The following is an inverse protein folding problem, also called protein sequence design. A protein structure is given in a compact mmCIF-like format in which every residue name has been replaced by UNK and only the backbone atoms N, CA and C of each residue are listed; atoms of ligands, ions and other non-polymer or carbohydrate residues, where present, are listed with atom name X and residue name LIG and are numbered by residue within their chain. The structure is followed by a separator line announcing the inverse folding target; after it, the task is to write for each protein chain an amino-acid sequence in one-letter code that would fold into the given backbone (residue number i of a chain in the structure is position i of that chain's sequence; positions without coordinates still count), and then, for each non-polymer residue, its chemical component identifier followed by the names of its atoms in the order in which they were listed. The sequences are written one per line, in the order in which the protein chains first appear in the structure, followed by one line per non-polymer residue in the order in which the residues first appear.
data_IF_710340620025
#
_entry.id   IF_710340620025
#
_cell.length_a   1.000
_cell.length_b   1.000
_cell.length_c   1.000
_cell.angle_alpha   90.00
_cell.angle_beta   90.00
_cell.angle_gamma   90.00
#
_symmetry.space_group_name_H-M   'P 1'
#
loop_
_entity.id
_entity.type
_entity.pdbx_description
1 polymer ?
#
# COMPACT_ATOMS: atom_id res chain seq x y z
N UNK A 1 79.43 15.14 -48.58
CA UNK A 1 77.81 14.69 -49.07
C UNK A 1 77.37 16.31 -49.17
N UNK A 2 77.50 17.13 -50.36
CA UNK A 2 76.90 17.14 -51.11
C UNK A 2 75.66 17.89 -51.61
N UNK A 3 76.28 18.87 -52.52
CA UNK A 3 75.12 19.70 -53.43
C UNK A 3 73.84 20.38 -52.66
N UNK A 4 74.14 21.79 -53.11
CA UNK A 4 73.17 22.77 -53.09
C UNK A 4 72.74 23.23 -54.65
N UNK A 5 71.80 23.35 -55.64
CA UNK A 5 71.31 24.54 -55.72
C UNK A 5 69.40 24.31 -55.89
N UNK A 6 68.76 25.22 -55.35
CA UNK A 6 67.95 26.27 -55.88
C UNK A 6 66.77 26.18 -57.00
N UNK A 7 66.14 27.18 -56.81
CA UNK A 7 64.73 26.74 -56.61
C UNK A 7 63.54 27.26 -57.70
N UNK A 8 62.30 26.83 -57.02
CA UNK A 8 61.11 27.45 -58.05
C UNK A 8 60.75 26.44 -59.12
N UNK A 9 59.60 26.63 -59.56
CA UNK A 9 57.98 26.97 -59.98
C UNK A 9 56.84 27.07 -59.74
N UNK A 10 55.49 27.80 -59.58
CA UNK A 10 54.29 27.50 -59.94
C UNK A 10 54.21 28.10 -61.10
N UNK A 11 53.43 27.49 -61.67
CA UNK A 11 51.60 27.46 -62.00
C UNK A 11 51.61 26.59 -62.60
N UNK A 12 50.03 26.12 -62.65
CA UNK A 12 49.06 25.74 -64.02
C UNK A 12 47.98 25.57 -63.77
N UNK A 13 46.85 26.86 -63.80
CA UNK A 13 45.53 27.27 -64.44
C UNK A 13 45.59 27.13 -65.73
N UNK A 14 44.35 25.93 -66.02
CA UNK A 14 43.54 25.72 -67.12
C UNK A 14 42.10 25.75 -66.96
N UNK A 15 41.47 26.35 -67.16
CA UNK A 15 40.35 26.68 -67.98
C UNK A 15 39.10 25.31 -68.14
N UNK A 16 38.17 25.82 -67.45
CA UNK A 16 36.73 26.18 -68.19
C UNK A 16 35.97 24.89 -68.80
N UNK A 17 34.29 24.75 -68.14
CA UNK A 17 33.17 25.28 -69.35
C UNK A 17 32.51 23.51 -69.22
N UNK A 18 31.06 23.69 -69.22
CA UNK A 18 29.89 22.92 -69.08
C UNK A 18 29.29 21.96 -69.74
N UNK A 19 29.16 20.60 -69.00
CA UNK A 19 27.78 19.67 -69.62
C UNK A 19 27.23 19.07 -69.23
N UNK A 20 26.12 19.06 -69.73
CA UNK A 20 25.00 18.65 -68.55
C UNK A 20 24.75 17.04 -69.06
N UNK A 21 24.78 16.05 -68.80
CA UNK A 21 24.34 14.89 -69.24
C UNK A 21 22.50 14.17 -67.98
N UNK A 22 21.66 14.38 -68.39
CA UNK A 22 20.83 13.41 -68.31
C UNK A 22 20.40 12.60 -68.04
N UNK A 23 20.53 11.67 -66.62
CA UNK A 23 19.81 10.83 -66.19
C UNK A 23 18.61 9.95 -65.89
N UNK A 24 17.51 9.84 -66.29
CA UNK A 24 16.27 9.80 -65.60
C UNK A 24 16.00 8.62 -64.73
N UNK A 25 14.62 8.32 -63.93
CA UNK A 25 14.58 8.55 -62.78
C UNK A 25 14.70 7.22 -62.28
N UNK A 26 15.05 7.06 -60.89
CA UNK A 26 14.73 6.04 -59.93
C UNK A 26 13.38 6.30 -59.36
N UNK A 27 12.39 4.96 -59.31
CA UNK A 27 11.21 5.14 -58.63
C UNK A 27 11.38 6.11 -57.33
N UNK A 28 10.38 6.45 -56.61
CA UNK A 28 10.76 6.75 -55.15
C UNK A 28 9.50 5.89 -54.34
N UNK A 29 10.17 4.71 -53.68
CA UNK A 29 8.81 3.89 -52.97
C UNK A 29 8.18 5.17 -52.41
N UNK A 30 6.68 5.15 -52.51
CA UNK A 30 6.16 5.84 -51.59
C UNK A 30 5.60 4.89 -50.24
N UNK A 31 5.24 5.74 -49.12
CA UNK A 31 4.95 4.97 -47.79
C UNK A 31 6.33 5.25 -46.67
N UNK A 32 6.05 6.24 -45.60
CA UNK A 32 4.58 6.21 -44.70
C UNK A 32 4.09 6.61 -44.75
N UNK A 33 2.81 6.59 -44.74
CA UNK A 33 1.51 7.63 -44.34
C UNK A 33 1.61 7.76 -43.11
N UNK A 34 1.55 9.17 -43.10
CA UNK A 34 1.40 9.53 -41.47
C UNK A 34 -0.28 9.28 -41.26
N UNK A 35 -0.38 8.21 -40.67
CA UNK A 35 -1.62 8.19 -40.11
C UNK A 35 -2.03 8.88 -39.42
N UNK A 36 -2.44 10.26 -39.41
CA UNK A 36 -3.08 11.45 -38.38
C UNK A 36 -4.53 10.43 -37.63
N UNK A 37 -4.47 10.02 -36.62
CA UNK A 37 -5.48 9.29 -36.17
C UNK A 37 -6.67 10.61 -36.03
N UNK A 38 -7.41 10.39 -36.84
CA UNK A 38 -8.53 11.72 -36.54
C UNK A 38 -9.21 11.67 -35.54
N UNK A 39 -8.77 11.34 -33.88
CA UNK A 39 -9.01 11.05 -32.68
C UNK A 39 -8.36 11.90 -31.61
N UNK A 40 -7.12 12.35 -32.35
CA UNK A 40 -6.30 13.54 -31.41
C UNK A 40 -6.20 14.51 -32.23
N UNK A 41 -6.98 15.59 -32.68
CA UNK A 41 -7.40 16.50 -33.36
C UNK A 41 -8.24 17.56 -32.75
N UNK A 42 -8.89 16.63 -31.79
CA UNK A 42 -10.57 16.77 -31.43
C UNK A 42 -10.30 17.34 -29.75
N UNK A 43 -9.29 18.19 -29.24
CA UNK A 43 -9.32 18.75 -28.03
C UNK A 43 -8.54 19.82 -28.00
N UNK A 44 -9.62 20.80 -27.93
CA UNK A 44 -8.84 22.62 -28.14
C UNK A 44 -8.09 22.41 -26.73
N UNK A 45 -7.36 23.62 -26.72
CA UNK A 45 -6.59 24.06 -25.59
C UNK A 45 -6.62 24.30 -24.14
N UNK A 46 -7.71 23.44 -23.82
CA UNK A 46 -8.11 23.18 -21.73
C UNK A 46 -6.78 21.95 -21.91
N UNK A 47 -5.75 22.81 -21.27
CA UNK A 47 -5.21 21.66 -20.11
C UNK A 47 -5.56 20.82 -19.58
N UNK A 48 -5.76 19.43 -20.15
CA UNK A 48 -6.21 18.10 -19.78
C UNK A 48 -5.35 17.58 -19.05
N UNK A 49 -5.38 17.97 -17.71
CA UNK A 49 -4.53 17.37 -16.75
C UNK A 49 -4.03 15.99 -16.86
N UNK A 50 -2.61 15.87 -16.68
CA UNK A 50 -1.99 14.78 -17.08
C UNK A 50 -2.44 13.48 -16.62
N UNK A 51 -2.41 12.24 -16.67
CA UNK A 51 -1.96 11.24 -16.14
C UNK A 51 -1.83 11.75 -14.66
N UNK A 52 -0.59 11.74 -14.46
CA UNK A 52 0.13 12.16 -13.59
C UNK A 52 -0.31 12.89 -12.78
N UNK A 53 -0.48 14.47 -13.07
CA UNK A 53 -1.32 15.40 -12.47
C UNK A 53 -2.47 15.06 -11.18
N UNK A 54 -3.25 14.09 -12.38
CA UNK A 54 -5.00 13.20 -11.44
C UNK A 54 -4.48 11.90 -10.57
N UNK A 55 -3.44 11.73 -10.74
CA UNK A 55 -2.85 10.76 -9.49
C UNK A 55 -1.88 11.43 -8.49
N UNK A 56 -1.26 12.30 -8.85
CA UNK A 56 -0.97 13.57 -7.87
C UNK A 56 -2.29 13.97 -7.11
N UNK A 57 -3.01 14.19 -7.52
CA UNK A 57 -4.38 15.36 -7.14
C UNK A 57 -5.21 13.93 -6.48
N UNK A 58 -4.72 12.53 -6.60
CA UNK A 58 -5.57 11.44 -5.73
C UNK A 58 -5.01 11.40 -4.30
N UNK A 59 -3.41 11.73 -4.25
CA UNK A 59 -2.75 11.41 -3.29
C UNK A 59 -2.82 12.29 -2.30
N UNK A 60 -2.79 13.48 -3.34
CA UNK A 60 -2.59 14.83 -2.21
C UNK A 60 -4.45 15.01 -1.16
N UNK A 61 -5.79 14.28 -1.81
CA UNK A 61 -6.56 14.08 -1.38
C UNK A 61 -6.24 12.83 0.11
N UNK A 62 -5.83 11.98 -0.67
CA UNK A 62 -5.62 10.77 0.50
C UNK A 62 -4.67 11.68 1.93
N UNK A 63 -3.68 11.94 1.59
CA UNK A 63 -2.85 12.49 2.71
C UNK A 63 -3.93 13.37 3.62
N UNK A 64 -4.29 14.32 3.18
CA UNK A 64 -5.18 15.05 3.90
C UNK A 64 -5.98 14.46 5.27
N UNK A 65 -6.79 13.32 4.62
CA UNK A 65 -7.53 12.68 5.28
C UNK A 65 -6.57 11.51 6.24
N UNK A 66 -5.25 11.66 5.79
CA UNK A 66 -4.60 10.74 7.03
C UNK A 66 -4.41 11.53 8.43
N UNK A 67 -4.36 12.95 8.29
CA UNK A 67 -4.28 13.93 9.64
C UNK A 67 -5.26 13.50 10.50
N UNK A 68 -7.16 13.53 10.48
CA UNK A 68 -7.66 13.06 11.35
C UNK A 68 -8.03 11.82 11.74
N UNK A 69 -7.18 10.99 10.80
CA UNK A 69 -7.04 9.44 11.54
C UNK A 69 -6.13 9.17 12.28
N UNK A 70 -4.96 10.11 12.32
CA UNK A 70 -3.86 10.27 13.56
C UNK A 70 -4.57 10.31 14.96
N UNK A 71 -5.12 11.68 14.41
CA UNK A 71 -5.54 12.49 15.76
C UNK A 71 -6.48 11.91 16.33
N UNK A 72 -7.53 10.68 15.57
CA UNK A 72 -8.22 9.95 16.40
C UNK A 72 -7.68 9.06 17.05
N UNK A 73 -6.70 8.30 16.64
CA UNK A 73 -5.62 7.51 17.56
C UNK A 73 -4.73 8.06 18.45
N UNK A 74 -4.59 9.35 19.18
CA UNK A 74 -3.79 9.95 19.77
C UNK A 74 -5.24 10.65 20.61
N UNK A 75 -6.43 10.71 20.27
CA UNK A 75 -7.74 11.04 20.94
C UNK A 75 -8.24 9.80 21.77
N UNK A 76 -8.02 8.59 21.31
CA UNK A 76 -7.98 7.33 21.91
C UNK A 76 -7.28 7.09 22.81
N UNK A 77 -5.71 7.03 22.48
CA UNK A 77 -4.51 7.01 23.94
C UNK A 77 -5.09 7.82 25.05
N UNK A 78 -5.34 8.96 24.88
CA UNK A 78 -6.42 10.62 25.54
C UNK A 78 -7.12 9.90 26.29
N UNK A 79 -8.25 9.38 25.67
CA UNK A 79 -9.31 8.59 26.25
C UNK A 79 -8.94 7.87 27.27
N UNK A 80 -8.18 6.59 26.77
CA UNK A 80 -8.04 5.61 28.00
C UNK A 80 -6.69 5.53 28.89
N UNK A 81 -6.17 7.61 28.52
CA UNK A 81 -5.27 7.38 30.09
C UNK A 81 -6.72 8.06 31.03
N UNK A 82 -7.39 8.65 30.22
CA UNK A 82 -8.66 9.53 31.28
C UNK A 82 -9.33 8.09 32.00
N UNK A 83 -9.29 7.13 31.40
CA UNK A 83 -10.55 5.76 32.09
C UNK A 83 -9.68 5.46 32.83
N UNK A 84 -8.13 5.04 32.44
CA UNK A 84 -6.97 4.53 33.46
C UNK A 84 -7.33 5.07 34.98
N UNK A 85 -7.14 6.74 34.46
CA UNK A 85 -7.15 7.10 35.67
C UNK A 85 -8.36 7.39 37.23
N UNK A 86 -9.69 7.18 35.92
CA UNK A 86 -10.81 7.07 36.68
C UNK A 86 -10.86 6.06 37.28
N UNK A 87 -10.10 4.60 36.94
CA UNK A 87 -10.05 2.95 37.39
C UNK A 87 -8.85 2.63 38.58
N UNK A 88 -7.97 3.65 38.85
CA UNK A 88 -7.01 3.96 39.43
C UNK A 88 -5.51 3.07 39.13
N UNK A 89 -5.89 2.22 37.80
CA UNK A 89 -4.92 2.13 36.63
C UNK A 89 -3.83 2.76 36.43
N UNK A 90 -2.44 2.48 37.17
CA UNK A 90 -1.09 3.08 36.71
C UNK A 90 -1.09 3.83 35.08
N UNK A 91 -1.16 4.83 34.64
CA UNK A 91 -0.71 5.29 33.34
C UNK A 91 -0.19 4.66 32.38
N UNK A 92 1.48 4.37 33.15
CA UNK A 92 2.19 3.11 32.07
C UNK A 92 1.78 2.32 32.01
N UNK A 93 1.21 1.73 32.80
CA UNK A 93 0.55 0.53 32.03
C UNK A 93 -0.23 0.98 30.73
N UNK A 94 -1.37 0.99 30.89
CA UNK A 94 -2.20 1.88 29.70
C UNK A 94 -0.98 2.34 28.53
N UNK A 95 -0.30 2.99 28.87
CA UNK A 95 0.96 3.57 27.54
C UNK A 95 1.41 2.58 27.11
N UNK A 96 1.89 1.45 27.81
CA UNK A 96 2.64 0.37 26.80
C UNK A 96 1.88 -0.57 26.30
N UNK A 97 0.52 -0.59 27.06
CA UNK A 97 -0.31 -1.62 25.84
C UNK A 97 -0.75 -0.88 24.79
N UNK A 98 -0.22 0.72 24.59
CA UNK A 98 -0.80 1.42 23.25
C UNK A 98 0.26 1.28 22.37
N UNK A 99 1.68 1.45 23.03
CA UNK A 99 2.68 0.88 22.39
C UNK A 99 2.65 -0.62 21.67
N UNK A 100 2.60 -1.39 22.45
CA UNK A 100 3.07 -2.63 22.27
C UNK A 100 2.02 -3.45 21.41
N UNK A 101 0.58 -2.62 21.31
CA UNK A 101 -0.38 -3.05 20.69
C UNK A 101 0.19 -2.63 19.03
N UNK A 102 0.80 -1.18 18.95
CA UNK A 102 1.17 -0.62 17.54
C UNK A 102 2.31 -1.42 17.15
N UNK A 103 3.26 -2.39 17.83
CA UNK A 103 4.64 -2.60 17.56
C UNK A 103 3.71 -4.52 17.10
N UNK A 104 2.70 -4.91 18.13
CA UNK A 104 2.18 -6.14 17.79
C UNK A 104 1.68 -5.69 16.16
N UNK A 105 0.92 -4.76 15.65
CA UNK A 105 0.48 -4.49 14.18
C UNK A 105 1.92 -4.47 13.27
N UNK A 106 2.87 -3.96 13.95
CA UNK A 106 3.92 -4.04 12.89
C UNK A 106 4.51 -5.82 12.63
N UNK A 107 4.84 -5.79 13.78
CA UNK A 107 4.90 -7.89 13.83
C UNK A 107 4.00 -8.36 12.56
N UNK A 108 2.41 -8.44 13.12
CA UNK A 108 1.51 -8.70 12.21
C UNK A 108 2.37 -8.38 10.64
N UNK A 109 1.86 -7.18 10.32
CA UNK A 109 2.11 -6.58 8.78
C UNK A 109 3.28 -7.32 8.04
N UNK A 110 4.57 -7.09 8.90
CA UNK A 110 5.54 -7.18 8.11
C UNK A 110 5.79 -8.77 8.54
N UNK A 111 5.62 -9.42 9.30
CA UNK A 111 5.68 -10.65 9.50
C UNK A 111 4.21 -11.22 8.07
N UNK A 112 3.19 -11.21 8.29
CA UNK A 112 2.63 -11.58 7.01
C UNK A 112 3.38 -11.25 5.50
N UNK A 113 3.64 -10.14 5.42
CA UNK A 113 4.12 -9.66 4.26
C UNK A 113 5.64 -11.22 3.98
N UNK A 114 6.77 -10.68 4.73
CA UNK A 114 7.89 -11.57 4.69
C UNK A 114 7.54 -13.22 4.54
N UNK A 115 6.61 -14.14 5.44
CA UNK A 115 6.59 -15.33 5.64
C UNK A 115 5.38 -15.57 3.95
N UNK A 116 4.74 -14.89 3.89
CA UNK A 116 4.08 -14.39 2.53
C UNK A 116 4.81 -14.88 0.95
N UNK A 117 6.19 -14.11 0.90
CA UNK A 117 6.57 -14.03 0.28
C UNK A 117 7.81 -15.14 0.35
N UNK A 118 8.32 -15.61 1.32
CA UNK A 118 8.83 -16.83 1.82
C UNK A 118 8.52 -17.83 1.11
N UNK A 119 7.04 -18.22 1.91
CA UNK A 119 6.90 -19.35 1.45
C UNK A 119 6.19 -19.65 0.10
N UNK A 120 5.92 -18.89 -1.08
CA UNK A 120 4.94 -18.79 -2.10
C UNK A 120 6.24 -17.84 -2.93
N UNK A 121 6.55 -19.28 -4.18
CA UNK A 121 7.20 -18.67 -5.10
C UNK A 121 6.13 -18.43 -6.42
N UNK A 122 5.42 -18.58 -6.06
CA UNK A 122 3.82 -18.17 -7.22
C UNK A 122 3.30 -16.81 -7.35
N UNK A 123 2.82 -16.56 -8.33
CA UNK A 123 2.38 -15.06 -8.72
C UNK A 123 2.02 -13.89 -7.73
N UNK A 124 2.13 -12.44 -7.51
CA UNK A 124 2.36 -11.80 -6.43
C UNK A 124 0.98 -11.42 -5.56
N UNK A 125 -0.26 -11.93 -6.67
CA UNK A 125 -1.49 -12.46 -6.00
C UNK A 125 -1.76 -12.85 -4.47
N UNK A 126 -1.05 -14.22 -5.04
CA UNK A 126 -1.32 -15.52 -4.05
C UNK A 126 -0.35 -14.86 -2.52
N UNK A 127 0.81 -14.28 -3.08
CA UNK A 127 1.83 -13.91 -1.92
C UNK A 127 1.10 -12.62 -1.22
N UNK A 128 0.57 -12.27 -1.91
CA UNK A 128 -0.51 -11.17 -0.93
C UNK A 128 -1.67 -11.64 -0.20
N UNK A 129 -2.23 -12.60 -1.07
CA UNK A 129 -3.36 -13.22 -0.01
C UNK A 129 -2.89 -14.03 1.19
N UNK A 130 -1.97 -14.54 1.20
CA UNK A 130 -1.03 -15.84 1.92
C UNK A 130 -0.74 -14.51 3.39
N UNK A 131 0.04 -13.34 2.45
CA UNK A 131 0.41 -12.41 3.82
C UNK A 131 -0.58 -12.16 4.69
N UNK A 132 -1.93 -12.14 4.16
CA UNK A 132 -3.07 -11.50 5.01
C UNK A 132 -3.47 -12.39 5.57
N UNK A 133 -3.54 -13.83 5.10
CA UNK A 133 -3.70 -14.76 5.85
C UNK A 133 -2.89 -14.96 7.21
N UNK A 134 -1.33 -15.26 6.87
CA UNK A 134 -0.79 -15.09 8.02
C UNK A 134 -0.37 -14.11 9.20
N UNK A 135 -0.44 -12.63 8.47
CA UNK A 135 -0.92 -11.10 9.44
C UNK A 135 -2.10 -11.61 10.17
N UNK A 136 -3.10 -11.97 9.43
CA UNK A 136 -4.77 -12.20 10.77
C UNK A 136 -4.28 -13.18 11.24
N UNK A 137 -3.91 -14.25 11.30
CA UNK A 137 -3.18 -15.28 12.63
C UNK A 137 -2.11 -15.08 13.11
N UNK A 138 -1.34 -14.09 13.17
CA UNK A 138 -0.64 -13.73 14.21
C UNK A 138 -0.93 -12.55 14.78
N UNK A 139 -2.43 -11.65 14.49
CA UNK A 139 -2.53 -10.91 15.64
C UNK A 139 -3.27 -11.53 16.56
N UNK A 140 -3.92 -12.84 16.66
CA UNK A 140 -3.96 -13.27 18.12
C UNK A 140 -3.19 -13.48 19.23
N UNK A 141 -2.16 -14.32 18.29
CA UNK A 141 -0.79 -14.43 19.17
C UNK A 141 -0.48 -13.33 19.81
N UNK A 142 -0.23 -11.69 18.73
CA UNK A 142 0.40 -10.99 19.36
C UNK A 142 -0.66 -10.13 20.72
N UNK A 143 -1.90 -10.34 20.37
CA UNK A 143 -2.92 -10.11 21.47
C UNK A 143 -2.29 -10.77 22.74
N UNK A 144 -2.16 -12.21 22.65
CA UNK A 144 -1.96 -13.34 23.53
C UNK A 144 -0.66 -12.92 24.85
N UNK A 145 -0.08 -11.99 23.98
CA UNK A 145 2.01 -11.47 24.43
C UNK A 145 0.99 -10.56 25.11
N UNK A 146 0.24 -9.64 24.92
CA UNK A 146 -0.11 -8.43 25.42
C UNK A 146 -1.18 -8.89 26.63
N UNK A 147 -2.10 -10.05 26.43
CA UNK A 147 -3.22 -9.94 27.28
C UNK A 147 -2.71 -10.69 28.87
N UNK A 148 -1.18 -11.39 28.41
CA UNK A 148 -0.38 -12.48 29.43
C UNK A 148 0.03 -11.01 30.71
N UNK A 149 0.61 -10.36 30.38
CA UNK A 149 1.13 -9.17 31.43
C UNK A 149 -0.27 -8.23 32.17
N UNK A 150 -1.26 -8.10 31.26
CA UNK A 150 -2.42 -7.99 32.16
C UNK A 150 -3.54 -8.74 32.92
N UNK A 151 -3.49 -10.04 32.09
CA UNK A 151 -3.92 -11.20 33.16
C UNK A 151 -2.90 -11.01 34.11
N UNK A 152 -1.94 -11.18 34.20
CA UNK A 152 -1.31 -11.25 35.84
C UNK A 152 -1.45 -10.18 36.77
N UNK A 153 -2.00 -8.96 36.02
CA UNK A 153 -2.10 -7.73 37.14
C UNK A 153 -3.87 -7.51 37.90
N UNK A 154 -4.64 -8.39 36.37
CA UNK A 154 -5.62 -8.80 36.53
C UNK A 154 -6.05 -9.73 37.12
N UNK A 155 -5.24 -10.98 37.11
CA UNK A 155 -6.24 -12.43 36.91
C UNK A 155 -6.35 -13.11 38.40
N UNK A 156 -5.71 -11.78 39.84
CA UNK A 156 -6.39 -12.27 40.87
C UNK A 156 -7.82 -11.42 41.39
N UNK A 157 -8.25 -9.90 40.55
CA UNK A 157 -9.15 -9.95 40.56
C UNK A 157 -10.13 -10.67 39.94
N UNK A 158 -9.58 -11.21 38.48
CA UNK A 158 -10.22 -12.09 37.73
C UNK A 158 -11.51 -13.66 38.62
N UNK A 159 -10.15 -14.25 38.84
CA UNK A 159 -10.18 -15.22 39.39
C UNK A 159 -11.48 -15.15 40.89
N UNK A 160 -10.82 -14.10 41.57
CA UNK A 160 -11.85 -13.75 42.53
C UNK A 160 -13.72 -13.36 42.29
N UNK A 161 -13.54 -12.65 40.92
CA UNK A 161 -14.98 -12.77 40.44
C UNK A 161 -15.26 -11.54 40.30
N UNK A 162 -14.10 -9.97 40.38
CA UNK A 162 -14.40 -8.95 41.14
C UNK A 162 -14.10 -8.55 39.35
N UNK A 163 -13.46 -9.05 38.24
CA UNK A 163 -13.03 -8.20 36.97
C UNK A 163 -14.69 -7.65 35.85
N UNK A 164 -14.57 -6.58 36.54
CA UNK A 164 -15.91 -5.96 35.70
C UNK A 164 -15.20 -5.22 34.46
N UNK A 165 -16.38 -5.59 33.45
CA UNK A 165 -15.44 -4.59 32.09
C UNK A 165 -15.19 -3.59 32.20
N UNK A 166 -15.58 -3.09 33.09
CA UNK A 166 -14.84 -1.77 33.30
C UNK A 166 -13.61 -1.61 33.81
N UNK A 167 -13.08 -2.41 34.02
CA UNK A 167 -11.64 -2.70 34.64
C UNK A 167 -10.39 -2.90 33.24
N UNK A 168 -10.93 -3.40 32.28
CA UNK A 168 -10.59 -3.92 30.79
C UNK A 168 -10.71 -2.80 30.18
N UNK A 169 -11.70 -2.02 30.30
CA UNK A 169 -12.02 -1.11 29.53
C UNK A 169 -10.97 0.01 28.51
N UNK A 170 -10.01 0.24 29.31
CA UNK A 170 -8.97 1.51 29.29
C UNK A 170 -8.19 0.73 28.77
N UNK A 171 -7.71 -0.86 28.85
CA UNK A 171 -7.08 -1.27 27.80
C UNK A 171 -7.55 -2.11 27.03
N UNK A 172 -8.35 -1.69 26.56
CA UNK A 172 -9.06 -2.20 25.47
C UNK A 172 -9.53 -1.25 24.60
N UNK A 173 -9.21 0.16 24.72
CA UNK A 173 -9.23 1.26 24.11
C UNK A 173 -8.18 2.09 23.95
N UNK A 174 -7.37 1.35 24.72
CA UNK A 174 -5.26 1.36 24.42
C UNK A 174 -4.95 0.89 23.37
N UNK A 175 -5.07 -0.34 23.38
CA UNK A 175 -4.71 -1.70 22.44
C UNK A 175 -5.65 -1.27 21.04
N UNK A 176 -7.21 -0.81 20.81
CA UNK A 176 -7.57 -0.30 20.03
C UNK A 176 -6.93 0.32 19.35
N UNK A 177 -6.57 1.68 19.82
CA UNK A 177 -5.88 2.81 19.01
C UNK A 177 -4.76 2.75 18.67
N UNK A 178 -3.67 2.02 19.67
CA UNK A 178 -2.49 2.02 18.91
C UNK A 178 -2.49 1.03 17.85
N UNK A 179 -2.98 -0.36 17.52
CA UNK A 179 -3.32 -0.82 16.19
C UNK A 179 -3.65 0.33 15.24
N UNK A 180 -4.30 0.65 15.36
CA UNK A 180 -5.49 1.63 14.80
C UNK A 180 -4.80 2.79 13.93
N UNK A 181 -3.67 3.74 14.99
CA UNK A 181 -2.68 4.29 14.81
C UNK A 181 -1.23 3.85 14.10
N UNK A 182 -1.20 2.94 14.11
CA UNK A 182 -0.03 1.63 13.78
C UNK A 182 -0.39 1.56 12.24
N UNK A 183 -1.32 1.35 11.94
CA UNK A 183 -1.94 0.82 10.70
C UNK A 183 -2.45 2.39 9.93
N UNK A 184 -2.42 3.35 10.39
CA UNK A 184 -2.89 4.96 9.85
C UNK A 184 -1.11 5.57 9.60
N UNK A 185 -0.41 5.23 10.16
CA UNK A 185 1.11 5.06 9.66
C UNK A 185 1.53 4.27 8.86
N UNK A 186 1.57 3.56 8.91
CA UNK A 186 1.66 2.57 7.90
C UNK A 186 0.95 2.82 6.49
N UNK A 187 0.00 3.14 6.25
CA UNK A 187 -0.61 3.87 4.87
C UNK A 187 -0.26 5.34 4.58
N UNK A 188 0.22 6.40 5.48
CA UNK A 188 1.35 7.46 5.48
C UNK A 188 2.21 6.88 4.45
N UNK A 189 2.92 6.18 5.38
CA UNK A 189 4.06 5.79 4.18
C UNK A 189 3.98 5.11 3.37
N UNK A 190 3.10 4.54 2.83
CA UNK A 190 2.57 3.87 1.70
C UNK A 190 2.08 5.56 0.84
N UNK A 191 1.25 6.38 1.58
CA UNK A 191 0.79 7.29 0.54
C UNK A 191 2.55 8.12 0.22
N UNK A 192 2.62 8.68 0.86
CA UNK A 192 4.52 9.24 0.98
C UNK A 192 5.02 8.29 -0.06
N UNK A 193 5.64 7.21 0.12
CA UNK A 193 6.20 6.41 -1.17
C UNK A 193 5.61 6.05 -2.18
N UNK A 194 4.35 5.99 -2.22
CA UNK A 194 3.37 6.24 -3.46
C UNK A 194 3.74 8.08 -4.30
N UNK A 195 3.47 9.03 -3.39
CA UNK A 195 4.15 9.98 -3.80
C UNK A 195 5.25 10.35 -4.31
N UNK A 196 6.01 9.40 -4.14
CA UNK A 196 7.73 10.00 -4.49
C UNK A 196 7.93 8.61 -6.01
N UNK A 197 7.33 7.45 -6.39
CA UNK A 197 7.35 7.14 -7.37
C UNK A 197 6.76 7.35 -8.63
N UNK A 198 5.15 7.87 -8.22
CA UNK A 198 4.51 8.81 -9.48
C UNK A 198 5.47 9.61 -10.43
N UNK A 199 5.89 9.98 -10.34
CA UNK A 199 7.46 11.14 -11.49
C UNK A 199 8.01 9.90 -11.76
N UNK A 200 8.61 9.01 -11.36
CA UNK A 200 8.95 8.27 -12.23
C UNK A 200 8.69 7.67 -13.66
N UNK A 201 9.45 7.35 -14.90
CA UNK A 201 9.14 7.47 -15.52
C UNK A 201 9.12 5.64 -16.07
N UNK A 202 9.86 5.03 -15.32
CA UNK A 202 9.99 3.47 -15.75
C UNK A 202 8.72 2.77 -15.26
N UNK A 203 8.61 1.80 -15.46
CA UNK A 203 7.57 0.58 -14.55
C UNK A 203 6.93 0.51 -13.57
N UNK A 204 7.95 1.03 -12.55
CA UNK A 204 7.59 1.67 -11.18
C UNK A 204 6.54 2.64 -10.85
N UNK A 205 6.92 3.62 -12.25
CA UNK A 205 5.66 4.96 -12.00
C UNK A 205 4.34 4.85 -12.86
N UNK A 206 4.66 3.44 -13.68
CA UNK A 206 3.21 3.30 -14.75
C UNK A 206 2.84 2.25 -13.48
N UNK A 207 3.13 1.96 -12.66
CA UNK A 207 2.35 0.64 -11.36
C UNK A 207 1.92 1.65 -10.14
N UNK A 208 2.56 3.12 -10.06
CA UNK A 208 2.38 3.53 -8.78
C UNK A 208 1.03 4.82 -9.25
N UNK A 209 1.00 5.13 -10.90
CA UNK A 209 -0.02 5.86 -11.14
C UNK A 209 -1.21 4.96 -11.11
N UNK A 210 -1.48 3.74 -12.12
CA UNK A 210 -2.82 2.45 -11.69
C UNK A 210 -3.04 2.47 -10.47
N UNK A 211 -2.13 2.30 -9.23
CA UNK A 211 -2.18 2.50 -7.88
C UNK A 211 -3.12 3.68 -7.21
N UNK A 212 -2.50 4.67 -7.18
CA UNK A 212 -3.22 6.26 -7.29
C UNK A 212 -4.66 6.82 -8.03
N UNK A 213 -4.77 5.60 -9.17
CA UNK A 213 -5.97 5.81 -9.16
C UNK A 213 -7.21 4.85 -8.90
N UNK A 214 -6.78 4.19 -7.88
CA UNK A 214 -7.52 3.61 -7.21
C UNK A 214 -7.96 3.95 -5.63
N UNK A 215 -7.10 5.14 -5.60
CA UNK A 215 -6.97 5.88 -4.27
C UNK A 215 -8.65 7.46 -4.39
N UNK A 216 -10.02 6.49 -4.83
CA UNK A 216 -10.78 7.18 -4.82
C UNK A 216 -11.66 7.27 -3.50
N UNK A 217 -12.17 8.15 -3.47
CA UNK A 217 -12.99 8.67 -2.06
C UNK A 217 -13.86 7.47 -1.42
N UNK A 218 -14.68 6.69 -2.07
CA UNK A 218 -15.48 6.07 -1.42
C UNK A 218 -14.36 5.09 -0.91
N UNK A 219 -13.61 4.40 -1.69
CA UNK A 219 -12.24 3.53 -1.31
C UNK A 219 -11.92 3.86 -0.15
N UNK A 220 -11.39 4.93 0.23
CA UNK A 220 -10.83 5.44 1.23
C UNK A 220 -11.59 5.18 2.53
N UNK A 221 -12.90 5.86 1.98
CA UNK A 221 -14.11 5.46 3.67
C UNK A 221 -14.24 4.40 3.99
N UNK A 222 -14.14 3.45 2.93
CA UNK A 222 -14.48 1.71 3.05
C UNK A 222 -13.22 1.20 4.40
N UNK A 223 -12.04 1.56 3.46
CA UNK A 223 -10.78 1.01 3.98
C UNK A 223 -10.37 1.86 5.54
N UNK A 224 -11.04 3.32 5.87
CA UNK A 224 -10.77 3.99 7.11
C UNK A 224 -12.37 2.84 7.89
N UNK A 225 -13.80 2.53 7.83
CA UNK A 225 -14.67 1.62 8.25
C UNK A 225 -13.87 0.66 8.80
N UNK A 226 -13.44 0.12 7.74
CA UNK A 226 -12.80 -1.71 8.05
C UNK A 226 -11.30 -1.28 8.56
N UNK A 227 -10.64 -0.29 8.53
CA UNK A 227 -9.73 -0.36 9.73
C UNK A 227 -9.90 -0.08 10.95
N UNK A 228 -11.16 0.85 11.21
CA UNK A 228 -11.48 1.21 12.64
C UNK A 228 -12.19 -0.25 12.72
N UNK A 229 -13.11 -0.69 12.52
CA UNK A 229 -13.77 -2.20 12.96
C UNK A 229 -12.78 -3.51 12.95
N UNK A 230 -11.28 -3.04 12.55
CA UNK A 230 -10.18 -4.16 12.82
C UNK A 230 -9.72 -3.65 13.83
N UNK A 231 -9.54 -2.36 14.29
CA UNK A 231 -9.08 -2.18 15.55
C UNK A 231 -9.44 -2.21 16.94
N UNK A 232 -11.18 -2.30 16.54
CA UNK A 232 -11.90 -2.57 17.63
C UNK A 232 -12.08 -3.58 17.74
N UNK A 233 -12.27 -4.46 16.87
CA UNK A 233 -12.10 -6.09 17.08
C UNK A 233 -10.88 -6.86 17.82
N UNK A 234 -9.61 -5.54 17.43
CA UNK A 234 -8.39 -6.24 17.75
C UNK A 234 -8.44 -6.08 19.47
N UNK A 235 -9.03 -4.68 19.61
CA UNK A 235 -9.32 -4.23 21.11
C UNK A 235 -9.69 -5.51 22.25
N UNK A 236 -10.96 -6.08 21.70
CA UNK A 236 -12.17 -6.80 22.17
C UNK A 236 -11.31 -8.23 22.07
N UNK A 237 -10.82 -8.86 21.49
CA UNK A 237 -9.59 -9.80 21.20
C UNK A 237 -8.75 -9.94 22.15
N UNK A 238 -8.01 -8.56 22.53
CA UNK A 238 -7.02 -8.30 23.69
C UNK A 238 -7.99 -8.72 25.08
N UNK A 239 -9.00 -8.21 25.06
CA UNK A 239 -9.87 -8.56 26.44
C UNK A 239 -10.19 -9.78 26.74
N UNK A 240 -11.03 -10.24 25.37
CA UNK A 240 -11.39 -11.94 25.49
C UNK A 240 -10.15 -12.75 26.01
N UNK A 241 -8.70 -12.80 25.26
CA UNK A 241 -7.86 -13.26 25.67
C UNK A 241 -7.17 -13.57 27.00
N UNK A 242 -7.30 -11.82 27.69
CA UNK A 242 -6.86 -11.88 28.94
C UNK A 242 -7.79 -12.22 30.12
N UNK A 243 -9.09 -12.71 29.87
CA UNK A 243 -9.99 -13.38 30.60
C UNK A 243 -9.67 -14.50 30.19
N UNK A 244 -9.75 -15.36 29.35
CA UNK A 244 -9.24 -16.65 28.73
C UNK A 244 -7.98 -16.97 27.65
N UNK A 245 -7.45 -16.89 28.17
CA UNK A 245 -6.03 -17.06 27.17
C UNK A 245 -6.49 -18.44 26.29
N UNK A 246 -6.70 -19.13 27.07
CA UNK A 246 -6.97 -20.66 25.58
C UNK A 246 -7.94 -20.04 24.44
N UNK A 247 -8.53 -18.90 24.40
CA UNK A 247 -9.25 -18.60 22.93
C UNK A 247 -8.50 -17.90 22.09
N UNK A 248 -7.39 -18.23 22.40
CA UNK A 248 -6.34 -18.16 21.04
C UNK A 248 -6.04 -19.24 20.04
N UNK A 249 -5.95 -20.79 20.58
CA UNK A 249 -6.47 -21.99 20.26
C UNK A 249 -7.28 -22.04 18.67
N UNK A 250 -8.49 -20.89 19.44
CA UNK A 250 -9.78 -21.16 18.37
C UNK A 250 -9.69 -19.73 17.19
N UNK A 251 -9.33 -18.64 17.91
CA UNK A 251 -9.27 -17.54 17.37
C UNK A 251 -8.14 -17.79 16.31
N UNK A 252 -6.72 -18.06 15.94
CA UNK A 252 -6.04 -18.24 15.18
C UNK A 252 -6.54 -18.87 13.74
N UNK A 253 -7.35 -20.03 13.90
CA UNK A 253 -7.33 -20.64 12.54
C UNK A 253 -8.89 -19.66 12.20
N UNK A 254 -9.67 -19.49 13.16
CA UNK A 254 -11.08 -18.65 12.75
C UNK A 254 -10.34 -16.90 12.06
N UNK A 255 -9.17 -16.53 12.12
CA UNK A 255 -9.26 -15.17 11.88
C UNK A 255 -8.19 -15.82 10.17
N UNK A 256 -7.58 -16.31 10.64
CA UNK A 256 -6.70 -17.55 9.11
C UNK A 256 -8.00 -17.59 8.21
N UNK A 257 -9.06 -18.58 8.58
CA UNK A 257 -10.15 -18.93 7.63
C UNK A 257 -11.06 -17.46 7.10
N UNK A 258 -10.97 -16.46 7.79
CA UNK A 258 -11.56 -15.00 7.30
C UNK A 258 -11.01 -14.66 6.55
N UNK A 259 -9.66 -14.75 7.01
CA UNK A 259 -8.59 -13.83 5.53
C UNK A 259 -8.56 -14.72 4.84
N UNK A 260 -8.87 -15.67 4.89
CA UNK A 260 -8.89 -16.81 3.09
C UNK A 260 -10.03 -16.42 2.71
N UNK A 261 -10.72 -16.61 3.18
CA UNK A 261 -12.32 -16.33 2.72
C UNK A 261 -12.51 -15.13 1.77
N UNK A 262 -12.09 -14.03 2.53
CA UNK A 262 -11.91 -12.58 1.70
C UNK A 262 -11.31 -12.35 0.66
N UNK A 263 -10.07 -13.00 1.06
CA UNK A 263 -9.21 -12.96 0.12
C UNK A 263 -9.44 -13.78 -1.42
N UNK A 264 -9.94 -14.65 -1.04
CA UNK A 264 -10.17 -15.68 -2.28
C UNK A 264 -11.71 -15.34 -3.15
N UNK A 265 -12.24 -14.58 -2.57
CA UNK A 265 -14.07 -14.19 -2.47
C UNK A 265 -13.77 -13.16 -4.97
N UNK A 266 -12.44 -12.37 -4.83
CA UNK A 266 -12.19 -11.64 -5.75
C UNK A 266 -11.88 -12.07 -6.73
N UNK A 267 -10.97 -13.41 -6.66
CA UNK A 267 -10.69 -14.35 -7.41
C UNK A 267 -11.82 -15.18 -8.17
N UNK A 268 -12.45 -15.48 -7.17
CA UNK A 268 -13.87 -16.37 -7.57
C UNK A 268 -14.80 -15.88 -8.54
N UNK A 269 -14.57 -14.15 -8.51
CA UNK A 269 -15.88 -13.56 -9.10
C UNK A 269 -15.38 -12.77 -10.62
N UNK A 270 -13.94 -12.99 -10.43
CA UNK A 270 -12.84 -12.78 -11.70
C UNK A 270 -13.08 -13.58 -13.06
N UNK A 271 -12.59 -15.08 -12.19
CA UNK A 271 -13.23 -16.37 -13.06
C UNK A 271 -14.78 -16.68 -13.43
N UNK A 272 -15.63 -16.29 -12.50
CA UNK A 272 -16.91 -16.39 -12.84
C UNK A 272 -17.55 -15.14 -14.22
N UNK A 273 -16.68 -14.03 -14.69
CA UNK A 273 -17.04 -13.13 -15.55
C UNK A 273 -15.75 -13.69 -16.46
N UNK A 274 -14.97 -14.04 -16.47
CA UNK A 274 -13.95 -14.93 -17.43
C UNK A 274 -14.98 -15.99 -17.99
N UNK A 275 -15.35 -17.08 -17.32
CA UNK A 275 -16.31 -18.14 -17.64
C UNK A 275 -17.72 -17.49 -18.25
N UNK A 276 -18.26 -16.65 -17.80
CA UNK A 276 -19.43 -16.01 -18.78
C UNK A 276 -19.33 -15.10 -19.59
N UNK A 277 -17.81 -14.20 -19.98
CA UNK A 277 -17.53 -13.60 -20.79
C UNK A 277 -17.12 -14.87 -22.24
N UNK A 278 -16.82 -16.23 -22.09
CA UNK A 278 -16.11 -17.07 -22.91
C UNK A 278 -17.14 -17.82 -23.29
N UNK A 279 -18.93 -17.90 -22.42
CA UNK A 279 -20.18 -18.57 -23.16
C UNK A 279 -21.01 -17.41 -24.14
N UNK A 280 -20.72 -16.11 -23.54
CA UNK A 280 -21.44 -15.07 -24.44
C UNK A 280 -20.98 -15.26 -25.75
N UNK A 281 -19.63 -15.38 -25.97
CA UNK A 281 -18.81 -15.26 -27.15
C UNK A 281 -19.19 -16.67 -28.62
N UNK A 282 -19.53 -17.59 -27.38
CA UNK A 282 -20.24 -18.46 -28.71
C UNK A 282 -21.83 -18.65 -29.10
#
# INVERSE_FOLDING_TARGET
MTATPEPAPQPAERDAVPGAQQATPAPQAPSAVEHSCEHCSGAGHGETATPGDRAAEHIALARRRLVPRLVLGVLGLLASLVLAQRHDIAIGTTTLVFLAAGVAWLVAAWGGLLLGALLTRRGVRVQLALGQVIAAALAPLTALVLALPLARGTGRAVLDGDASLSTLLPAIVAAASGWFLAASIGELVRVLALGREVHEQDDRGLLARAEAGRLTLPAIQRAEVLALGLAVVYGVIVAAIAVLPWLVLVLVPLTAAGAAYLGLRPAAAEAQRSTAAGTAAR
#
